data_IF_839228058176
#
_entry.id   IF_839228058176
#
_cell.length_a   1.000
_cell.length_b   1.000
_cell.length_c   1.000
_cell.angle_alpha   90.00
_cell.angle_beta   90.00
_cell.angle_gamma   90.00
#
_symmetry.space_group_name_H-M   'P 1'
#
loop_
_entity.id
_entity.type
_entity.pdbx_description
1 polymer ?
#
# COMPACT_ATOMS: atom_id res chain seq x y z
N UNK A 1 35.85 6.84 -7.19
CA UNK A 1 34.77 6.12 -6.43
C UNK A 1 33.89 7.00 -6.26
N UNK A 2 32.81 7.64 -6.70
CA UNK A 2 32.16 8.82 -6.50
C UNK A 2 30.87 8.42 -6.36
N UNK A 3 29.60 8.02 -5.38
CA UNK A 3 28.62 7.37 -5.89
C UNK A 3 27.49 8.79 -5.36
N UNK A 4 26.79 9.16 -6.76
CA UNK A 4 26.09 10.29 -6.59
C UNK A 4 24.68 9.87 -5.96
N UNK A 5 24.18 10.48 -4.71
CA UNK A 5 22.82 9.70 -4.33
C UNK A 5 22.10 11.18 -4.70
N UNK A 6 21.26 10.63 -5.62
CA UNK A 6 19.90 11.71 -5.69
C UNK A 6 18.81 11.20 -4.78
N UNK A 7 18.41 12.04 -3.78
CA UNK A 7 17.00 12.09 -3.72
C UNK A 7 16.21 12.05 -4.40
N UNK A 8 14.79 11.00 -3.97
CA UNK A 8 13.63 11.56 -4.75
C UNK A 8 12.25 11.44 -3.83
N UNK A 9 12.38 12.77 -3.55
CA UNK A 9 10.85 13.31 -3.29
C UNK A 9 9.84 12.90 -4.24
N UNK A 10 8.97 11.91 -4.12
CA UNK A 10 7.74 11.76 -4.65
C UNK A 10 6.87 12.26 -3.72
N UNK A 11 6.30 13.88 -4.05
CA UNK A 11 5.32 13.99 -3.96
C UNK A 11 4.23 13.55 -4.87
N UNK A 12 3.03 13.95 -4.62
CA UNK A 12 1.65 12.82 -4.86
C UNK A 12 1.55 12.47 -6.35
N UNK A 13 1.53 11.51 -6.55
CA UNK A 13 1.50 10.09 -8.33
C UNK A 13 0.09 11.45 -9.23
N UNK A 14 0.73 12.21 -9.20
CA UNK A 14 -0.14 13.13 -10.17
C UNK A 14 1.05 12.91 -11.60
N UNK A 15 0.82 12.29 -12.80
CA UNK A 15 1.21 12.58 -14.44
C UNK A 15 2.63 12.78 -14.27
N UNK A 16 4.12 12.31 -14.77
CA UNK A 16 4.40 12.52 -15.97
C UNK A 16 6.25 11.90 -16.22
N UNK A 17 6.19 11.34 -16.62
CA UNK A 17 7.67 10.85 -17.47
C UNK A 17 7.66 10.45 -19.09
N UNK A 18 7.97 11.55 -19.68
CA UNK A 18 8.39 11.21 -21.11
C UNK A 18 9.36 10.55 -21.85
N UNK A 19 8.81 9.35 -22.80
CA UNK A 19 9.88 9.02 -23.71
C UNK A 19 9.42 7.45 -24.38
N UNK A 20 9.22 7.71 -26.03
CA UNK A 20 8.69 6.94 -26.66
C UNK A 20 8.73 5.72 -27.06
N UNK A 21 7.48 5.18 -26.67
CA UNK A 21 7.79 3.41 -27.50
C UNK A 21 6.02 2.81 -26.85
N UNK A 22 4.95 3.44 -27.62
CA UNK A 22 3.52 3.19 -26.82
C UNK A 22 3.36 3.38 -25.39
N UNK A 23 2.88 4.77 -25.24
CA UNK A 23 2.65 5.11 -24.05
C UNK A 23 1.66 4.13 -23.64
N UNK A 24 1.68 2.83 -23.21
CA UNK A 24 0.84 2.28 -22.51
C UNK A 24 0.30 3.21 -21.05
N UNK A 25 -0.52 3.93 -21.04
CA UNK A 25 -1.25 4.29 -19.65
C UNK A 25 -1.06 2.95 -18.42
N UNK A 26 -0.05 3.46 -17.56
CA UNK A 26 0.01 2.32 -16.41
C UNK A 26 -1.09 3.09 -15.11
N UNK A 27 -2.06 2.64 -14.84
CA UNK A 27 -2.68 3.16 -13.82
C UNK A 27 -2.66 2.37 -12.36
N UNK A 28 -2.87 2.98 -11.59
CA UNK A 28 -2.61 2.10 -9.64
C UNK A 28 -4.34 2.21 -9.44
N UNK A 29 -5.01 0.40 -10.16
CA UNK A 29 -5.83 -0.57 -9.80
C UNK A 29 -5.87 -0.61 -8.98
N UNK A 30 -5.24 -0.16 -7.82
CA UNK A 30 -5.22 -1.19 -6.29
C UNK A 30 -6.00 -0.09 -5.47
N UNK A 31 -6.30 1.49 -5.40
CA UNK A 31 -7.25 2.11 -5.16
C UNK A 31 -8.62 1.94 -4.87
N UNK A 32 -9.48 2.69 -3.84
CA UNK A 32 -10.85 2.74 -4.00
C UNK A 32 -11.28 3.68 -4.95
N UNK A 33 -10.76 4.68 -5.36
CA UNK A 33 -11.44 5.31 -6.54
C UNK A 33 -11.38 4.88 -8.15
N UNK A 34 -10.77 3.57 -8.00
CA UNK A 34 -10.67 2.67 -9.39
C UNK A 34 -11.79 1.72 -9.28
N UNK A 35 -12.50 1.65 -8.51
CA UNK A 35 -13.48 0.75 -7.83
C UNK A 35 -13.14 -0.83 -6.79
N UNK A 36 -11.50 -0.95 -6.73
CA UNK A 36 -11.01 -1.54 -5.86
C UNK A 36 -11.63 -2.22 -4.59
N UNK A 37 -11.81 -3.27 -4.15
CA UNK A 37 -12.70 -3.59 -2.66
C UNK A 37 -11.78 -5.03 -2.13
N UNK A 38 -11.52 -4.87 -1.20
CA UNK A 38 -11.09 -5.83 -0.28
C UNK A 38 -12.05 -6.80 -0.16
N UNK A 39 -12.13 -8.28 -0.17
CA UNK A 39 -13.10 -9.56 0.47
C UNK A 39 -12.70 -9.41 2.11
N UNK A 40 -13.11 -8.78 2.68
CA UNK A 40 -13.18 -8.68 4.06
C UNK A 40 -12.83 -10.03 4.84
N UNK A 41 -14.22 -10.74 4.37
CA UNK A 41 -14.50 -12.45 5.22
C UNK A 41 -13.08 -13.24 4.89
N UNK A 42 -12.54 -13.20 3.59
CA UNK A 42 -11.57 -13.90 3.29
C UNK A 42 -9.93 -13.54 3.31
N UNK A 43 -9.86 -12.45 4.28
CA UNK A 43 -9.00 -11.54 4.20
C UNK A 43 -8.13 -12.08 5.82
N UNK A 44 -7.03 -11.73 5.91
CA UNK A 44 -6.29 -11.23 7.04
C UNK A 44 -7.03 -10.48 8.37
N UNK A 45 -7.80 -10.94 9.80
CA UNK A 45 -8.56 -10.31 10.50
C UNK A 45 -7.16 -8.91 10.94
N UNK A 46 -7.76 -7.67 11.33
CA UNK A 46 -7.03 -6.63 11.82
C UNK A 46 -6.67 -7.47 13.13
N UNK A 47 -6.11 -7.02 13.32
CA UNK A 47 -5.21 -7.03 14.82
C UNK A 47 -5.42 -5.14 15.51
N UNK A 48 -6.29 -5.18 16.48
CA UNK A 48 -6.60 -4.12 17.36
C UNK A 48 -5.46 -4.34 18.73
N UNK A 49 -4.66 -3.23 18.46
CA UNK A 49 -4.37 -3.22 20.07
C UNK A 49 -4.20 -2.02 21.23
N UNK A 50 -3.72 -2.25 22.41
CA UNK A 50 -3.80 -0.31 23.00
C UNK A 50 -4.61 -1.06 24.51
N UNK A 51 -5.14 0.26 25.28
CA UNK A 51 -6.01 -0.17 26.51
C UNK A 51 -7.10 -0.22 25.54
N UNK A 52 -8.15 -0.18 26.82
CA UNK A 52 -9.90 -0.96 26.55
C UNK A 52 -10.73 0.49 26.18
N UNK A 53 -10.29 1.68 26.23
CA UNK A 53 -10.78 2.99 25.70
C UNK A 53 -10.35 3.49 24.69
N UNK A 54 -9.13 3.02 24.01
CA UNK A 54 -7.82 3.39 22.74
C UNK A 54 -7.50 2.12 22.26
N UNK A 55 -8.46 1.49 22.08
CA UNK A 55 -7.83 0.36 20.37
C UNK A 55 -7.82 0.92 19.73
N UNK A 56 -6.14 0.78 19.29
CA UNK A 56 -5.67 1.38 17.91
C UNK A 56 -5.70 0.32 17.36
N UNK A 57 -5.84 0.66 16.27
CA UNK A 57 -5.95 -0.22 14.79
C UNK A 57 -6.69 0.35 13.45
N UNK A 58 -6.14 0.16 12.16
CA UNK A 58 -6.91 0.35 11.11
C UNK A 58 -7.94 -0.58 10.44
N UNK A 59 -8.70 -0.08 10.03
CA UNK A 59 -9.56 -1.10 8.93
C UNK A 59 -8.79 -1.40 7.40
N UNK A 60 -9.23 -2.53 7.19
CA UNK A 60 -8.22 -3.67 6.37
C UNK A 60 -7.88 -2.69 4.62
N UNK A 61 -9.17 -1.71 4.50
CA UNK A 61 -8.83 -0.30 3.88
C UNK A 61 -7.69 0.59 3.69
N UNK A 62 -7.07 0.39 4.82
CA UNK A 62 -5.77 1.21 4.90
C UNK A 62 -4.91 0.94 4.09
N UNK A 63 -4.82 -0.28 3.73
CA UNK A 63 -3.86 -0.95 2.37
C UNK A 63 -3.50 -0.91 1.18
N UNK A 64 -4.93 0.24 1.05
CA UNK A 64 -5.35 0.88 -0.33
C UNK A 64 -5.00 2.41 0.02
N UNK A 65 -4.60 2.79 1.04
CA UNK A 65 -4.24 4.46 1.26
C UNK A 65 -3.07 4.81 0.51
N UNK A 66 -2.92 5.91 0.67
CA UNK A 66 -1.89 6.66 -0.05
C UNK A 66 -0.83 7.17 1.01
N UNK A 67 -1.61 7.57 2.06
CA UNK A 67 -1.14 7.86 3.38
C UNK A 67 0.25 6.98 4.27
N UNK A 68 1.72 7.44 3.91
CA UNK A 68 2.65 6.90 4.49
C UNK A 68 2.60 7.06 6.00
N UNK A 69 1.78 7.84 6.36
CA UNK A 69 2.33 8.59 7.74
C UNK A 69 2.15 7.26 9.00
N UNK A 70 3.11 7.42 9.86
CA UNK A 70 2.94 6.05 11.04
C UNK A 70 1.95 6.27 12.04
N UNK A 71 1.39 4.85 11.67
CA UNK A 71 0.11 4.21 11.77
C UNK A 71 -1.16 4.46 11.09
N UNK A 72 -0.29 4.88 9.79
CA UNK A 72 -1.60 5.25 8.73
C UNK A 72 -1.35 3.46 8.09
N UNK A 73 -1.91 2.31 8.72
CA UNK A 73 -1.32 1.13 8.22
C UNK A 73 -2.44 0.25 8.70
N UNK A 74 -2.33 -0.88 7.75
CA UNK A 74 -2.98 -2.12 8.48
C UNK A 74 -2.08 -3.52 9.27
N UNK A 75 -2.60 -3.61 10.18
CA UNK A 75 -1.58 -4.73 11.49
C UNK A 75 -2.74 -5.81 11.44
N UNK A 76 -2.30 -6.71 11.37
CA UNK A 76 -2.93 -8.08 11.31
C UNK A 76 -2.04 -8.95 12.40
N UNK A 77 -2.68 -10.34 12.94
CA UNK A 77 -1.69 -11.12 14.23
C UNK A 77 -1.07 -11.83 13.56
N UNK A 78 0.43 -12.11 14.18
CA UNK A 78 1.55 -13.00 13.46
C UNK A 78 2.16 -12.68 12.33
N UNK A 79 2.76 -13.50 11.89
CA UNK A 79 3.74 -13.43 10.33
C UNK A 79 3.62 -13.92 8.98
N UNK A 80 2.13 -14.77 9.12
CA UNK A 80 1.24 -14.94 7.79
C UNK A 80 0.21 -14.22 7.42
N UNK A 81 -0.10 -13.81 6.72
CA UNK A 81 -2.02 -13.87 6.26
C UNK A 81 -1.70 -13.32 4.56
N UNK A 82 -3.23 -13.13 4.21
CA UNK A 82 -3.17 -12.82 3.03
C UNK A 82 -4.53 -11.93 2.77
N UNK A 83 -4.43 -11.00 1.67
CA UNK A 83 -5.24 -9.75 1.30
C UNK A 83 -5.88 -10.04 0.27
N UNK A 84 -7.03 -10.22 -0.02
CA UNK A 84 -8.06 -10.67 -1.35
C UNK A 84 -8.33 -9.55 -2.24
N UNK A 85 -8.10 -8.71 -3.30
CA UNK A 85 -8.08 -7.69 -3.65
C UNK A 85 -8.97 -7.60 -4.75
N UNK A 86 -10.48 -7.41 -4.93
CA UNK A 86 -11.60 -7.88 -6.10
C UNK A 86 -11.32 -6.29 -6.55
N UNK A 87 -10.98 -6.42 -8.14
CA UNK A 87 -10.47 -4.99 -8.99
C UNK A 87 -11.84 -5.39 -10.19
N UNK A 88 -12.53 -3.67 -9.97
CA UNK A 88 -13.75 -3.49 -11.20
C UNK A 88 -13.77 -4.15 -12.68
N UNK A 89 -12.47 -3.93 -13.03
CA UNK A 89 -12.26 -4.22 -14.41
C UNK A 89 -10.70 -5.44 -14.63
N UNK A 90 -11.12 -5.86 -15.58
CA UNK A 90 -9.70 -6.94 -15.89
C UNK A 90 -8.34 -6.15 -16.76
N UNK A 91 -7.51 -6.37 -15.94
CA UNK A 91 -5.67 -5.53 -16.65
C UNK A 91 -4.78 -6.12 -16.66
N UNK A 92 -3.79 -6.10 -17.24
CA UNK A 92 -2.63 -6.56 -17.37
C UNK A 92 -1.68 -6.45 -16.05
N UNK A 93 -1.08 -7.23 -14.88
CA UNK A 93 -0.24 -6.88 -14.02
C UNK A 93 0.85 -6.28 -14.63
N UNK A 94 1.55 -4.67 -14.48
CA UNK A 94 2.38 -4.79 -14.56
C UNK A 94 3.95 -4.61 -13.63
N UNK A 95 3.29 -3.82 -12.75
CA UNK A 95 3.96 -4.24 -11.43
C UNK A 95 3.05 -3.89 -10.16
N UNK A 96 4.01 -4.61 -9.15
CA UNK A 96 2.85 -4.84 -7.67
C UNK A 96 4.00 -3.48 -6.95
N UNK A 97 3.50 -2.69 -6.48
CA UNK A 97 4.11 -1.66 -4.90
C UNK A 97 3.64 -1.92 -3.92
N UNK A 98 4.68 -2.12 -2.45
CA UNK A 98 4.36 -2.48 -1.70
C UNK A 98 4.96 -1.43 -0.75
N UNK A 99 4.21 -0.68 0.16
CA UNK A 99 4.90 0.40 0.80
C UNK A 99 5.04 0.43 2.52
N UNK A 100 5.73 1.08 3.21
CA UNK A 100 5.76 0.82 4.61
C UNK A 100 6.45 2.35 4.76
N UNK A 101 6.07 2.59 6.46
CA UNK A 101 6.18 3.64 6.63
C UNK A 101 8.06 4.32 6.97
N UNK A 102 8.22 5.40 6.55
CA UNK A 102 9.66 5.40 7.12
C UNK A 102 9.78 5.33 8.29
N UNK A 103 10.59 4.73 8.68
CA UNK A 103 10.54 4.28 10.48
C UNK A 103 12.58 3.77 11.01
N UNK A 104 13.04 4.15 11.63
CA UNK A 104 14.08 3.74 12.05
C UNK A 104 13.97 1.98 12.62
N UNK A 105 12.60 1.82 12.69
CA UNK A 105 12.34 0.80 13.21
C UNK A 105 11.06 -0.40 12.33
N UNK A 106 11.78 -0.95 11.54
CA UNK A 106 10.96 -1.54 10.31
C UNK A 106 10.82 -3.13 10.49
N UNK A 107 10.99 -3.63 12.10
CA UNK A 107 10.64 -4.87 12.27
C UNK A 107 9.03 -6.07 11.73
N UNK A 108 8.29 -4.90 11.34
CA UNK A 108 6.83 -5.22 11.22
C UNK A 108 6.45 -5.02 9.77
N UNK A 109 7.56 -4.81 9.25
CA UNK A 109 7.65 -4.37 7.91
C UNK A 109 7.33 -6.00 6.83
N UNK A 110 6.47 -6.07 5.95
CA UNK A 110 6.65 -7.38 4.61
C UNK A 110 7.97 -7.97 4.51
N UNK A 111 8.27 -8.56 4.42
CA UNK A 111 9.62 -9.13 4.27
C UNK A 111 9.29 -10.07 2.49
#
# INVERSE_FOLDING_TARGET
MTAAYTEQKFAGCSEQVIGSKTNQRVFNVGIVEEGTIIDIQNSAKPYYYGLIFQKSGRHINSVMSEGLELGNCFIMSGTEGHIIFKFARPFKTVRIGLFHPASKKNASAIK
#
